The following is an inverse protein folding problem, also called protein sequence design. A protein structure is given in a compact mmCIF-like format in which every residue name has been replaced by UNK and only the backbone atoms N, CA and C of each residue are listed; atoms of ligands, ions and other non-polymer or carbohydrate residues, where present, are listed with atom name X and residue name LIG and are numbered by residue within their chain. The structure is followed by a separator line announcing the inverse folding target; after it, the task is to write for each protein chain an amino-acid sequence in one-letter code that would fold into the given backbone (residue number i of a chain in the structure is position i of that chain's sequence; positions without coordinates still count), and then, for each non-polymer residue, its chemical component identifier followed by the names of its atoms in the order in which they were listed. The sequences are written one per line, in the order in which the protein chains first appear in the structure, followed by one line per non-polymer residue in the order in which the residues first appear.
data_IF_034641263328
#
_entry.id   IF_034641263328
#
_cell.length_a   1.000
_cell.length_b   1.000
_cell.length_c   1.000
_cell.angle_alpha   90.00
_cell.angle_beta   90.00
_cell.angle_gamma   90.00
#
_symmetry.space_group_name_H-M   'P 1'
#
loop_
_entity.id
_entity.type
_entity.pdbx_description
1 polymer ?
#
# COMPACT_ATOMS: atom_id res chain seq x y z
N UNK A 1 5.70 -22.99 11.71
CA UNK A 1 5.60 -22.33 10.63
C UNK A 1 4.95 -21.70 9.40
N UNK A 2 5.15 -20.53 9.31
CA UNK A 2 3.90 -19.60 8.14
C UNK A 2 3.94 -20.05 7.03
N UNK A 3 3.01 -20.27 6.43
CA UNK A 3 2.46 -20.78 4.84
C UNK A 3 3.11 -19.31 4.20
N UNK A 4 3.25 -20.18 2.95
CA UNK A 4 3.78 -19.67 1.82
C UNK A 4 3.61 -17.90 1.56
N UNK A 5 2.04 -17.98 1.95
CA UNK A 5 0.75 -16.79 1.73
C UNK A 5 1.12 -16.07 3.20
N UNK A 6 1.18 -16.37 4.40
CA UNK A 6 1.34 -15.91 5.29
C UNK A 6 2.86 -14.71 5.36
N UNK A 7 4.08 -15.21 4.30
CA UNK A 7 5.02 -14.72 4.63
C UNK A 7 4.89 -13.98 3.63
N UNK A 8 4.16 -13.60 2.07
CA UNK A 8 4.24 -12.76 1.15
C UNK A 8 3.26 -11.87 1.44
N UNK A 9 2.46 -12.42 2.91
CA UNK A 9 1.12 -11.06 2.99
C UNK A 9 1.92 -10.35 4.43
N UNK A 10 2.98 -10.85 5.19
CA UNK A 10 3.45 -9.56 5.51
C UNK A 10 4.90 -9.05 5.17
N UNK A 11 5.40 -9.39 4.02
CA UNK A 11 6.21 -8.84 3.03
C UNK A 11 5.54 -7.65 2.31
N UNK A 12 4.29 -7.73 1.58
CA UNK A 12 3.73 -6.89 1.26
C UNK A 12 2.97 -5.51 2.43
N UNK A 13 3.03 -5.89 3.86
CA UNK A 13 2.45 -4.92 4.34
C UNK A 13 4.03 -4.19 5.06
N UNK A 14 5.07 -4.93 5.11
CA UNK A 14 6.35 -4.01 5.44
C UNK A 14 6.77 -3.05 4.59
N UNK A 15 6.40 -3.44 3.01
CA UNK A 15 6.74 -3.00 1.64
C UNK A 15 5.80 -1.50 1.84
N UNK A 16 4.21 -1.71 1.92
CA UNK A 16 3.20 -0.85 2.33
C UNK A 16 3.71 0.27 3.48
N UNK A 17 4.42 0.14 4.69
CA UNK A 17 4.23 0.91 5.83
C UNK A 17 5.21 1.66 5.33
N UNK A 18 6.05 1.40 4.22
CA UNK A 18 7.72 2.21 4.08
C UNK A 18 7.05 3.45 3.45
N UNK A 19 5.88 3.29 2.12
CA UNK A 19 5.31 4.04 1.67
C UNK A 19 4.42 4.92 2.45
N UNK A 20 3.57 4.37 3.31
CA UNK A 20 2.32 5.02 4.42
C UNK A 20 3.50 6.29 4.72
N UNK A 21 4.62 5.66 5.58
CA UNK A 21 5.24 6.46 6.95
C UNK A 21 6.05 8.09 6.10
N UNK A 22 6.00 7.71 3.94
CA UNK A 22 6.69 9.40 3.49
C UNK A 22 5.91 10.18 3.34
N UNK A 23 4.02 9.61 3.70
CA UNK A 23 3.27 10.90 3.39
C UNK A 23 2.83 11.44 5.09
N UNK A 24 2.96 10.54 5.89
CA UNK A 24 2.81 10.40 7.38
C UNK A 24 2.98 12.30 7.75
N UNK A 25 3.89 12.74 7.45
CA UNK A 25 4.25 14.04 7.42
C UNK A 25 4.51 15.24 6.37
N UNK A 26 3.67 14.69 5.52
CA UNK A 26 3.46 15.30 4.17
C UNK A 26 2.25 16.12 3.49
N UNK A 27 1.85 17.29 3.54
CA UNK A 27 0.52 17.66 3.03
C UNK A 27 -0.25 16.72 2.01
N UNK A 28 -0.75 16.14 2.84
CA UNK A 28 -1.84 15.18 2.08
C UNK A 28 -2.49 15.58 0.65
N UNK A 29 -2.04 14.66 -0.10
CA UNK A 29 -2.99 15.33 -1.27
C UNK A 29 -3.63 13.79 -1.67
N UNK A 30 -4.53 14.45 -2.08
CA UNK A 30 -6.23 13.49 -2.23
C UNK A 30 -6.88 13.63 -3.17
N UNK A 31 -7.19 12.44 -4.19
CA UNK A 31 -7.75 12.58 -5.50
C UNK A 31 -9.36 11.91 -4.42
N UNK A 32 -9.85 12.41 -5.72
CA UNK A 32 -11.60 11.65 -5.37
C UNK A 32 -11.68 10.62 -6.30
N UNK A 33 -12.58 9.58 -5.81
CA UNK A 33 -12.46 8.33 -6.85
C UNK A 33 -13.87 8.67 -7.77
N UNK A 34 -14.40 7.83 -8.69
CA UNK A 34 -15.50 7.75 -9.32
C UNK A 34 -16.71 7.76 -8.57
N UNK A 35 -16.47 6.88 -7.28
CA UNK A 35 -17.98 6.97 -5.90
C UNK A 35 -17.58 8.03 -5.45
N UNK A 36 -16.86 8.99 -5.42
CA UNK A 36 -16.83 9.91 -4.46
C UNK A 36 -15.79 10.24 -3.32
N UNK A 37 -15.50 8.26 -3.04
CA UNK A 37 -14.69 8.30 -1.76
C UNK A 37 -13.40 8.84 -2.37
N UNK A 38 -13.29 9.76 -0.94
CA UNK A 38 -11.43 10.37 -1.21
C UNK A 38 -10.34 9.10 -0.78
N UNK A 39 -9.50 9.35 -1.82
CA UNK A 39 -8.22 8.76 -1.32
C UNK A 39 -7.06 9.13 -1.99
N UNK A 40 -5.82 9.26 -1.20
CA UNK A 40 -4.78 9.46 -0.65
C UNK A 40 -3.79 9.21 -1.63
N UNK A 41 -2.78 9.67 -2.19
CA UNK A 41 -1.60 9.22 -3.29
C UNK A 41 -1.00 8.25 -1.85
N UNK A 42 -0.76 8.57 -0.82
CA UNK A 42 -0.64 7.00 0.11
C UNK A 42 -0.73 6.07 -0.12
N UNK A 43 -2.25 5.77 -0.19
CA UNK A 43 -3.63 4.83 -0.64
C UNK A 43 -3.19 3.82 -2.27
N UNK A 44 -2.58 4.95 -3.04
CA UNK A 44 -2.77 4.03 -4.37
C UNK A 44 -1.19 3.81 -4.32
N UNK A 45 -0.22 4.22 -4.03
CA UNK A 45 1.13 3.98 -4.13
C UNK A 45 1.48 2.31 -3.27
N UNK A 46 0.71 2.78 -1.68
CA UNK A 46 0.57 1.34 -1.20
C UNK A 46 -0.11 0.19 -1.64
N UNK A 47 -1.26 0.93 -2.32
CA UNK A 47 -1.56 -0.94 -3.15
C UNK A 47 -1.23 -1.62 -4.36
N UNK A 48 -0.31 -0.63 -5.17
CA UNK A 48 0.68 -1.03 -5.80
C UNK A 48 1.34 -1.70 -5.79
N UNK A 49 2.46 -1.62 -4.52
CA UNK A 49 3.68 -2.27 -3.97
C UNK A 49 3.10 -3.85 -3.63
N UNK A 50 1.85 -3.49 -2.59
CA UNK A 50 1.02 -4.60 -2.58
C UNK A 50 0.80 -6.05 -3.34
N UNK A 51 0.46 -5.42 -4.39
CA UNK A 51 0.26 -5.71 -5.87
C UNK A 51 1.60 -6.72 -6.29
N UNK A 52 2.29 -5.33 -6.77
CA UNK A 52 3.57 -5.75 -7.67
C UNK A 52 4.41 -7.08 -6.81
N UNK A 53 4.18 -6.91 -4.67
CA UNK A 53 4.81 -7.88 -3.85
C UNK A 53 4.18 -9.40 -3.90
N UNK A 54 2.29 -9.12 -4.58
CA UNK A 54 1.92 -10.54 -4.49
C UNK A 54 2.26 -11.38 -6.25
N UNK A 55 2.65 -10.19 -7.10
CA UNK A 55 3.55 -11.10 -8.34
C UNK A 55 4.87 -11.64 -8.40
N UNK A 56 5.32 -11.06 -7.52
CA UNK A 56 6.88 -11.58 -7.93
C UNK A 56 7.16 -12.64 -7.21
N UNK A 57 6.24 -12.95 -6.12
CA UNK A 57 6.51 -14.23 -5.52
C UNK A 57 6.11 -15.68 -5.29
#
# INVERSE_FOLDING_TARGET
MDSKFLQVAKSAAQEAEIIILKYHHADIDVCIKTDNSPISKADRESEKVIIDTFNSK
#
